data_IF_483601699461
#
_entry.id   IF_483601699461
#
_cell.length_a   1.000
_cell.length_b   1.000
_cell.length_c   1.000
_cell.angle_alpha   90.00
_cell.angle_beta   90.00
_cell.angle_gamma   90.00
#
_symmetry.space_group_name_H-M   'P 1'
#
loop_
_entity.id
_entity.type
_entity.pdbx_description
1 polymer ?
#
# COMPACT_ATOMS: atom_id res chain seq x y z
N UNK A 1 17.72 23.23 41.16
CA UNK A 1 17.48 22.83 40.10
C UNK A 1 16.75 23.11 39.02
N UNK A 2 15.52 23.95 39.19
CA UNK A 2 14.57 25.05 38.23
C UNK A 2 15.70 25.77 37.28
N UNK A 3 16.57 26.49 38.14
CA UNK A 3 17.40 27.65 37.90
C UNK A 3 18.34 27.11 36.89
N UNK A 4 18.87 25.85 37.57
CA UNK A 4 19.84 25.23 36.44
C UNK A 4 19.37 24.32 35.33
N UNK A 5 18.23 24.15 35.18
CA UNK A 5 17.84 23.12 34.12
C UNK A 5 17.48 24.91 33.15
N UNK A 6 16.89 25.76 33.43
CA UNK A 6 16.85 27.00 32.57
C UNK A 6 18.40 27.82 32.32
N UNK A 7 19.38 28.15 33.45
CA UNK A 7 20.65 28.59 32.70
C UNK A 7 20.98 27.39 31.16
N UNK A 8 20.60 26.26 32.02
CA UNK A 8 21.17 25.17 31.20
C UNK A 8 20.82 25.22 29.33
N UNK A 9 19.07 25.36 29.54
CA UNK A 9 18.15 25.36 28.34
C UNK A 9 18.53 26.63 27.29
N UNK A 10 18.68 27.76 28.33
CA UNK A 10 19.46 28.87 27.75
C UNK A 10 20.96 29.58 27.10
N UNK A 11 21.45 28.90 27.39
CA UNK A 11 23.02 28.68 27.23
C UNK A 11 22.82 27.29 25.68
N UNK A 12 22.06 26.47 25.65
CA UNK A 12 22.03 25.58 24.44
C UNK A 12 22.09 26.51 22.95
N UNK A 13 23.55 26.30 21.77
CA UNK A 13 23.28 26.48 20.97
C UNK A 13 22.32 25.89 20.21
N UNK A 14 21.79 24.35 20.68
CA UNK A 14 20.51 24.40 19.94
C UNK A 14 19.73 24.35 19.82
N UNK A 15 18.34 24.14 19.10
CA UNK A 15 16.95 23.85 19.60
C UNK A 15 16.76 23.09 20.44
N UNK A 16 16.43 23.67 22.03
CA UNK A 16 15.42 22.89 23.35
C UNK A 16 14.83 23.64 23.92
N UNK A 17 14.25 22.26 24.63
CA UNK A 17 12.95 22.82 25.34
C UNK A 17 13.00 22.02 26.75
N UNK A 18 12.43 22.44 27.59
CA UNK A 18 12.18 21.26 28.93
C UNK A 18 10.61 21.06 28.83
N UNK A 19 9.97 19.58 28.84
CA UNK A 19 8.60 19.43 28.85
C UNK A 19 8.27 18.80 30.24
N UNK A 20 7.15 19.16 30.88
CA UNK A 20 6.51 18.25 31.84
C UNK A 20 5.97 17.10 31.87
N UNK A 21 6.00 16.44 33.07
CA UNK A 21 4.87 14.87 32.89
C UNK A 21 3.87 15.23 32.01
N UNK A 22 3.48 16.07 31.50
CA UNK A 22 1.67 16.20 30.87
C UNK A 22 2.23 16.08 29.53
N UNK A 23 3.39 16.19 28.87
CA UNK A 23 3.71 16.54 27.84
C UNK A 23 4.05 18.02 27.11
N UNK A 24 3.28 18.89 27.92
CA UNK A 24 3.48 20.58 28.05
C UNK A 24 4.80 21.25 27.44
N UNK A 25 4.89 21.81 26.93
CA UNK A 25 6.51 22.59 26.72
C UNK A 25 6.57 23.63 27.55
N UNK A 26 7.63 23.56 28.81
CA UNK A 26 7.54 24.71 30.52
C UNK A 26 8.66 25.21 30.11
N UNK A 27 9.49 25.25 29.16
CA UNK A 27 10.81 26.44 29.22
C UNK A 27 11.14 25.56 27.68
N UNK A 28 11.53 26.77 26.59
CA UNK A 28 12.20 26.55 25.66
C UNK A 28 13.67 27.94 25.32
N UNK A 29 14.12 27.40 24.70
CA UNK A 29 15.45 28.67 24.08
C UNK A 29 14.94 29.10 23.46
N UNK A 30 15.65 30.49 23.05
CA UNK A 30 15.16 31.27 21.46
C UNK A 30 15.18 30.20 19.65
N UNK A 31 16.08 29.34 19.89
CA UNK A 31 16.38 28.61 18.60
C UNK A 31 15.23 27.66 18.31
N UNK A 32 14.69 27.18 19.44
CA UNK A 32 13.25 26.43 19.35
C UNK A 32 12.01 27.20 19.20
N UNK A 33 12.04 28.43 19.49
CA UNK A 33 10.89 29.12 19.91
C UNK A 33 10.69 29.90 18.17
N UNK A 34 12.37 30.00 17.51
CA UNK A 34 11.93 30.39 16.37
C UNK A 34 12.45 29.33 15.35
N UNK A 35 12.49 27.95 15.65
CA UNK A 35 12.08 27.05 14.65
C UNK A 35 10.62 26.87 14.28
N UNK A 36 9.55 27.07 15.56
CA UNK A 36 8.38 26.58 14.92
C UNK A 36 8.08 27.99 14.79
N UNK A 37 8.48 29.56 14.75
CA UNK A 37 7.83 30.38 14.22
C UNK A 37 7.21 30.94 14.95
N UNK A 38 7.31 31.03 16.44
CA UNK A 38 6.94 31.93 17.33
C UNK A 38 7.78 32.36 18.50
N UNK A 39 7.68 33.16 18.85
CA UNK A 39 7.90 33.43 20.74
C UNK A 39 7.96 32.93 21.69
N UNK A 40 9.21 32.76 22.71
CA UNK A 40 8.81 31.75 23.68
C UNK A 40 7.74 31.76 24.24
N UNK A 41 7.22 32.80 24.97
CA UNK A 41 5.96 33.22 25.59
C UNK A 41 4.70 33.26 25.00
N UNK A 42 4.43 32.54 23.39
CA UNK A 42 3.75 31.99 22.67
C UNK A 42 3.32 30.33 23.26
N UNK A 43 4.84 29.73 23.33
CA UNK A 43 4.88 28.13 23.21
C UNK A 43 4.51 27.80 23.95
N UNK A 44 5.65 28.39 25.46
CA UNK A 44 5.62 27.77 26.66
C UNK A 44 4.36 27.68 27.66
N UNK A 45 4.41 26.68 28.47
CA UNK A 45 3.20 26.60 28.87
C UNK A 45 1.56 26.13 27.91
N UNK A 46 1.53 26.43 26.92
CA UNK A 46 0.66 26.47 25.93
C UNK A 46 0.67 25.09 24.49
N UNK A 47 1.67 24.66 24.32
CA UNK A 47 2.01 23.61 23.27
C UNK A 47 2.28 22.36 23.61
N UNK A 48 1.74 21.46 23.30
CA UNK A 48 1.96 19.48 23.67
C UNK A 48 3.30 19.62 22.95
N UNK A 49 4.27 18.34 23.28
CA UNK A 49 4.92 17.49 22.25
C UNK A 49 4.43 16.66 21.49
N UNK A 50 3.29 16.45 21.85
CA UNK A 50 2.70 15.19 21.06
C UNK A 50 1.60 16.17 19.72
N UNK A 51 1.24 17.41 20.66
CA UNK A 51 1.06 18.04 18.88
C UNK A 51 1.91 18.58 18.10
N UNK A 52 3.23 18.30 18.32
CA UNK A 52 4.16 18.64 17.26
C UNK A 52 4.50 17.34 16.26
N UNK A 53 3.73 16.22 16.58
CA UNK A 53 4.22 14.86 16.54
C UNK A 53 3.39 14.63 14.94
N UNK A 54 3.69 13.85 14.23
CA UNK A 54 3.13 13.47 12.69
C UNK A 54 1.60 13.55 12.79
N UNK A 55 0.50 13.72 12.25
CA UNK A 55 -1.13 13.80 12.23
C UNK A 55 -1.52 11.79 11.73
N UNK A 56 -1.92 11.46 12.90
CA UNK A 56 -2.04 10.26 13.22
C UNK A 56 -1.14 9.32 14.34
N UNK A 57 -0.19 10.04 14.43
CA UNK A 57 0.63 9.50 15.67
C UNK A 57 0.77 10.39 17.06
N UNK A 58 0.33 11.30 17.02
CA UNK A 58 0.12 11.94 18.41
C UNK A 58 -0.06 11.39 19.77
N UNK A 59 -1.10 10.30 19.01
CA UNK A 59 -1.32 9.28 20.67
C UNK A 59 -0.31 8.77 20.89
N UNK A 60 0.80 7.53 19.85
CA UNK A 60 1.97 7.14 20.10
C UNK A 60 2.34 8.28 20.97
N UNK A 61 2.84 9.45 20.63
CA UNK A 61 3.85 10.19 21.36
C UNK A 61 3.80 10.17 22.45
N UNK A 62 1.88 10.92 23.24
CA UNK A 62 1.85 11.01 24.15
C UNK A 62 1.94 9.40 24.55
N UNK A 63 1.97 8.32 24.93
CA UNK A 63 2.56 7.46 25.24
C UNK A 63 3.31 7.28 25.45
N UNK A 64 4.23 7.21 24.72
CA UNK A 64 5.79 7.40 24.83
C UNK A 64 6.08 8.23 26.07
N UNK A 65 5.50 9.06 25.99
CA UNK A 65 6.74 10.26 26.49
C UNK A 65 5.61 9.67 28.31
N UNK A 66 4.94 9.62 28.56
CA UNK A 66 4.01 8.87 29.66
C UNK A 66 5.20 7.97 30.22
N UNK A 67 5.51 7.18 28.71
CA UNK A 67 6.67 6.01 29.17
C UNK A 67 7.64 6.18 30.02
N UNK A 68 8.40 6.96 29.11
CA UNK A 68 9.14 7.89 29.50
C UNK A 68 9.65 8.66 31.13
N UNK A 69 8.32 9.25 31.37
CA UNK A 69 8.29 9.85 32.68
C UNK A 69 8.02 8.76 33.73
N UNK A 70 7.41 7.50 33.56
CA UNK A 70 7.34 6.21 34.19
C UNK A 70 8.71 5.85 34.34
N UNK A 71 9.74 5.93 33.74
CA UNK A 71 11.26 5.20 33.91
C UNK A 71 11.38 3.50 33.26
N UNK A 72 10.17 3.29 32.23
CA UNK A 72 10.02 2.03 31.39
C UNK A 72 11.19 2.63 30.21
N UNK A 73 11.28 3.82 29.34
CA UNK A 73 12.40 3.76 28.49
C UNK A 73 13.16 5.22 29.14
N UNK A 74 14.62 5.34 28.73
CA UNK A 74 15.24 6.38 28.79
C UNK A 74 15.07 7.71 27.59
N UNK A 75 14.38 6.88 26.72
CA UNK A 75 14.68 7.74 25.98
C UNK A 75 13.61 7.77 24.82
N UNK A 76 13.18 8.43 23.77
CA UNK A 76 12.48 7.72 22.38
C UNK A 76 12.82 9.54 21.65
N UNK A 77 12.34 8.88 20.62
CA UNK A 77 12.49 9.73 19.35
C UNK A 77 11.16 9.79 18.50
N UNK A 78 10.66 10.77 18.00
CA UNK A 78 9.69 11.26 17.16
C UNK A 78 9.93 12.34 16.31
N UNK A 79 9.12 11.94 14.79
CA UNK A 79 9.40 12.75 13.90
C UNK A 79 8.33 14.19 13.76
N UNK A 80 8.09 15.70 13.76
CA UNK A 80 7.26 16.26 13.25
C UNK A 80 6.97 17.04 12.06
N UNK A 81 5.82 17.68 11.69
CA UNK A 81 5.81 18.46 10.33
C UNK A 81 5.15 19.60 11.16
N UNK A 82 5.82 20.78 10.95
CA UNK A 82 5.15 22.12 11.72
C UNK A 82 4.83 22.99 10.27
N UNK A 83 4.27 23.59 10.24
CA UNK A 83 3.60 24.77 9.08
C UNK A 83 4.27 26.17 10.03
N UNK A 84 4.97 27.09 9.72
CA UNK A 84 4.87 28.54 10.35
C UNK A 84 4.17 29.25 10.06
N UNK A 85 3.43 30.45 11.14
CA UNK A 85 2.41 31.40 10.67
C UNK A 85 2.68 32.25 8.98
N UNK A 86 4.18 32.35 8.44
CA UNK A 86 4.53 32.51 7.67
C UNK A 86 3.69 32.05 6.20
N UNK A 87 3.92 30.62 6.37
CA UNK A 87 3.17 29.63 5.35
C UNK A 87 4.24 28.36 5.14
N UNK A 88 5.26 28.72 5.55
CA UNK A 88 6.56 27.76 5.51
C UNK A 88 6.16 26.59 6.57
N UNK A 89 6.76 25.32 5.90
CA UNK A 89 6.69 23.79 6.39
C UNK A 89 7.69 23.27 6.25
N UNK A 90 8.22 22.79 7.34
CA UNK A 90 9.52 21.91 7.61
C UNK A 90 8.99 21.35 8.53
N UNK A 91 9.64 20.21 8.46
CA UNK A 91 10.42 18.44 9.22
C UNK A 91 11.04 18.67 10.42
N UNK A 92 11.16 17.84 11.49
CA UNK A 92 12.04 18.30 12.33
C UNK A 92 12.10 16.59 13.19
N UNK A 93 12.97 16.36 13.96
CA UNK A 93 13.00 15.03 14.23
C UNK A 93 13.56 15.63 15.97
N UNK A 94 12.57 15.07 16.78
CA UNK A 94 13.05 15.40 18.30
C UNK A 94 13.51 14.11 19.11
N UNK A 95 14.52 14.55 19.53
CA UNK A 95 15.19 13.50 20.58
C UNK A 95 14.67 13.99 21.93
N UNK A 96 14.08 12.97 23.17
CA UNK A 96 13.27 13.48 23.90
C UNK A 96 14.28 12.66 24.93
N UNK A 97 14.46 12.88 26.13
CA UNK A 97 15.28 12.31 27.00
C UNK A 97 14.93 12.34 28.84
N UNK A 98 14.90 12.04 29.52
CA UNK A 98 14.62 12.06 30.96
C UNK A 98 15.47 12.86 31.15
N UNK A 99 15.38 14.17 32.39
CA UNK A 99 16.41 14.84 33.05
C UNK A 99 16.25 14.41 34.57
N UNK A 100 14.49 14.21 34.86
CA UNK A 100 14.61 13.74 36.20
C UNK A 100 12.70 12.93 36.23
N UNK A 101 12.27 12.73 37.66
CA UNK A 101 11.25 12.23 37.29
C UNK A 101 9.65 13.44 37.39
N UNK A 102 10.13 14.80 36.74
CA UNK A 102 9.17 15.50 36.83
C UNK A 102 9.44 16.36 35.21
N UNK A 103 10.81 16.41 34.93
CA UNK A 103 10.60 17.26 33.26
C UNK A 103 11.59 15.92 32.60
N UNK A 104 11.73 16.20 31.23
CA UNK A 104 11.83 16.00 29.67
C UNK A 104 12.98 16.81 29.68
N UNK A 105 14.08 16.37 28.95
CA UNK A 105 14.66 17.43 27.87
C UNK A 105 14.44 16.97 26.76
N UNK A 106 13.97 17.74 25.74
CA UNK A 106 13.79 18.00 23.99
C UNK A 106 14.65 18.35 23.51
N UNK A 107 15.11 17.63 22.33
CA UNK A 107 16.15 19.07 20.91
C UNK A 107 15.37 18.05 20.09
N UNK A 108 15.17 20.10 19.60
CA UNK A 108 14.83 19.75 18.31
C UNK A 108 15.61 19.72 16.75
N UNK A 109 15.96 19.00 16.27
CA UNK A 109 16.26 19.56 15.23
C UNK A 109 15.73 19.99 14.19
N UNK A 110 15.78 20.79 13.45
CA UNK A 110 15.34 21.41 11.86
C UNK A 110 15.81 20.33 11.10
N UNK A 111 14.91 19.40 10.28
CA UNK A 111 15.44 18.57 9.33
C UNK A 111 14.99 19.56 8.46
N UNK A 112 16.29 19.97 7.81
CA UNK A 112 16.38 20.56 6.49
C UNK A 112 16.36 19.30 5.23
N UNK A 113 14.81 19.20 5.04
CA UNK A 113 14.98 17.68 4.10
C UNK A 113 15.25 18.35 2.63
N UNK A 114 16.52 18.26 2.52
CA UNK A 114 17.48 18.05 1.42
C UNK A 114 17.43 17.30 1.13
N UNK A 115 17.24 15.75 1.76
CA UNK A 115 17.40 14.66 1.30
C UNK A 115 16.06 13.89 1.31
N UNK A 116 14.92 13.90 1.88
CA UNK A 116 13.82 13.61 1.74
C UNK A 116 12.68 14.56 0.68
N UNK A 117 12.94 15.22 0.22
CA UNK A 117 12.34 16.31 -0.57
C UNK A 117 13.06 15.82 -1.61
N UNK A 118 14.24 15.72 -2.00
CA UNK A 118 15.57 14.93 -2.84
C UNK A 118 14.89 13.31 -2.60
N UNK A 119 14.62 12.69 -1.66
CA UNK A 119 14.35 11.17 -2.41
C UNK A 119 12.96 10.75 -2.87
N UNK A 120 11.77 12.05 -2.36
CA UNK A 120 10.83 11.68 -3.16
C UNK A 120 11.11 12.42 -4.44
N UNK A 121 11.59 13.35 -4.74
CA UNK A 121 11.69 14.19 -6.21
C UNK A 121 12.75 13.41 -6.65
N UNK A 122 13.80 12.62 -6.48
CA UNK A 122 14.56 11.68 -7.08
C UNK A 122 13.51 10.73 -7.27
N UNK A 123 13.15 9.93 -6.66
CA UNK A 123 12.16 9.19 -7.04
C UNK A 123 10.98 9.37 -7.95
N UNK A 124 10.60 10.53 -8.17
CA UNK A 124 9.53 11.21 -9.29
C UNK A 124 10.01 11.19 -10.30
N UNK A 125 11.30 11.56 -10.31
CA UNK A 125 12.01 11.43 -11.38
C UNK A 125 12.58 10.32 -12.10
N UNK A 126 12.83 9.32 -10.99
CA UNK A 126 13.53 8.21 -11.59
C UNK A 126 11.88 7.36 -12.37
N UNK A 127 11.15 7.39 -11.43
CA UNK A 127 9.45 6.69 -12.42
C UNK A 127 9.08 7.38 -13.49
N UNK A 128 9.50 8.88 -13.26
CA UNK A 128 9.21 9.98 -14.99
C UNK A 128 10.46 9.26 -15.93
N UNK A 129 11.29 8.59 -15.40
CA UNK A 129 12.38 8.57 -16.05
C UNK A 129 11.80 6.82 -16.95
N UNK A 130 11.49 6.12 -15.94
CA UNK A 130 11.37 4.76 -16.10
C UNK A 130 10.08 4.72 -17.21
N UNK A 131 9.34 5.86 -16.89
CA UNK A 131 7.98 5.06 -17.62
C UNK A 131 8.36 5.60 -19.44
N UNK A 132 9.52 7.01 -19.50
CA UNK A 132 9.88 7.27 -20.52
C UNK A 132 11.04 6.49 -21.24
N UNK A 133 11.88 5.69 -20.70
CA UNK A 133 12.69 4.63 -20.86
C UNK A 133 12.19 3.14 -20.97
N UNK A 134 11.01 3.15 -20.56
CA UNK A 134 10.43 2.32 -20.71
C UNK A 134 11.05 1.02 -19.38
N UNK A 135 11.10 0.89 -18.59
CA UNK A 135 11.33 0.54 -17.50
C UNK A 135 10.42 -0.73 -17.09
N UNK A 136 9.55 -0.55 -17.08
CA UNK A 136 8.29 -1.29 -16.23
C UNK A 136 8.53 -2.86 -17.22
N UNK A 137 8.52 -3.54 -16.52
CA UNK A 137 8.02 -5.44 -17.17
C UNK A 137 6.99 -6.19 -16.32
N UNK A 138 6.58 -7.13 -17.14
CA UNK A 138 5.73 -7.98 -16.38
C UNK A 138 6.29 -9.68 -16.14
N UNK A 139 6.51 -9.55 -14.83
CA UNK A 139 6.31 -11.04 -14.53
C UNK A 139 4.99 -11.86 -14.19
N UNK A 140 4.75 -13.34 -14.77
CA UNK A 140 3.78 -13.45 -14.98
C UNK A 140 3.82 -14.85 -13.95
N UNK A 141 2.63 -14.64 -13.17
CA UNK A 141 2.73 -15.70 -12.18
C UNK A 141 1.10 -16.77 -12.55
N UNK A 142 1.10 -18.24 -12.33
CA UNK A 142 0.00 -19.15 -13.30
C UNK A 142 -0.90 -18.82 -12.11
N UNK A 143 -2.24 -19.01 -12.37
CA UNK A 143 -3.14 -19.59 -12.30
C UNK A 143 -3.64 -20.79 -12.68
N UNK A 144 -4.02 -21.66 -11.97
CA UNK A 144 -4.21 -22.89 -11.96
C UNK A 144 -5.52 -23.66 -11.64
N UNK A 145 -6.52 -24.46 -12.46
CA UNK A 145 -7.49 -25.20 -12.46
C UNK A 145 -6.74 -26.40 -11.24
N UNK A 146 -7.33 -26.30 -10.02
CA UNK A 146 -7.19 -26.70 -9.28
C UNK A 146 -7.59 -28.70 -9.46
N UNK A 147 -8.78 -29.01 -9.85
CA UNK A 147 -9.03 -30.15 -10.50
C UNK A 147 -8.01 -30.98 -11.78
N UNK A 148 -7.71 -30.08 -12.84
CA UNK A 148 -7.16 -30.40 -13.73
C UNK A 148 -5.82 -30.68 -13.84
N UNK A 149 -5.10 -29.92 -12.63
CA UNK A 149 -4.11 -28.85 -12.95
C UNK A 149 -3.12 -28.08 -14.36
N UNK A 150 -4.36 -27.47 -15.03
CA UNK A 150 -4.07 -26.87 -16.28
C UNK A 150 -3.88 -25.57 -15.65
N UNK A 151 -3.09 -24.52 -16.56
CA UNK A 151 -3.32 -23.26 -16.31
C UNK A 151 -4.07 -22.12 -17.38
N UNK A 152 -4.65 -22.02 -16.33
CA UNK A 152 -5.69 -21.13 -16.54
C UNK A 152 -5.56 -19.93 -17.44
N UNK A 153 -4.94 -18.84 -16.25
CA UNK A 153 -4.36 -17.56 -16.48
C UNK A 153 -3.11 -17.49 -15.93
N UNK A 154 -2.60 -16.12 -16.25
CA UNK A 154 -0.80 -15.45 -15.78
C UNK A 154 -1.66 -14.55 -15.12
N UNK A 155 -1.25 -13.92 -14.01
CA UNK A 155 -1.46 -12.74 -13.32
C UNK A 155 -0.07 -11.96 -13.70
N UNK A 156 -0.18 -10.84 -14.47
CA UNK A 156 0.40 -9.96 -14.54
C UNK A 156 1.00 -9.00 -13.40
N UNK A 157 2.45 -9.50 -13.20
CA UNK A 157 3.16 -8.59 -11.90
C UNK A 157 3.74 -7.56 -12.44
N UNK A 158 3.78 -5.79 -12.37
CA UNK A 158 4.71 -5.18 -12.41
C UNK A 158 6.11 -5.14 -11.55
N UNK A 159 6.83 -5.04 -12.14
CA UNK A 159 8.32 -4.81 -11.87
C UNK A 159 9.10 -3.30 -12.48
N UNK A 160 9.67 -3.18 -11.90
CA UNK A 160 10.64 -2.16 -12.59
C UNK A 160 12.23 -3.01 -12.80
N UNK A 161 12.05 -2.92 -13.53
CA UNK A 161 13.70 -2.95 -14.42
C UNK A 161 14.69 -1.95 -13.89
N UNK A 162 14.72 -1.34 -12.67
CA UNK A 162 15.78 -0.43 -12.44
C UNK A 162 17.00 -0.04 -13.04
N UNK A 163 18.45 0.30 -12.80
CA UNK A 163 19.63 0.34 -13.41
C UNK A 163 20.08 -0.41 -12.34
N UNK A 164 19.78 -0.18 -10.83
CA UNK A 164 20.26 -0.50 -9.70
C UNK A 164 19.57 -2.28 -9.17
N UNK A 165 18.69 -2.72 -10.25
CA UNK A 165 18.73 -4.47 -10.13
C UNK A 165 16.72 -3.88 -10.24
N UNK A 166 16.09 -5.09 -10.28
CA UNK A 166 14.72 -5.71 -10.40
C UNK A 166 14.25 -5.16 -9.01
N UNK A 167 13.00 -3.73 -9.01
CA UNK A 167 12.34 -3.60 -7.93
C UNK A 167 10.86 -3.91 -7.99
N UNK A 168 10.01 -4.64 -6.93
CA UNK A 168 9.04 -4.95 -6.41
C UNK A 168 7.95 -3.82 -6.32
N UNK A 169 6.63 -4.08 -6.81
CA UNK A 169 5.88 -2.92 -6.62
C UNK A 169 5.93 -2.31 -5.42
N UNK A 170 5.93 -3.06 -3.84
CA UNK A 170 5.61 -2.32 -3.14
C UNK A 170 7.31 -1.53 -2.56
N UNK A 171 7.67 -1.46 -3.57
CA UNK A 171 8.90 -0.48 -3.94
C UNK A 171 8.45 1.06 -4.04
N UNK A 172 7.53 0.68 -4.91
CA UNK A 172 7.59 2.30 -5.65
C UNK A 172 5.34 2.26 -6.51
N UNK A 173 4.98 0.99 -6.09
CA UNK A 173 3.33 1.90 -6.13
C UNK A 173 2.98 2.74 -5.07
N UNK A 174 3.51 2.90 -3.96
CA UNK A 174 2.86 3.65 -2.90
C UNK A 174 3.40 5.21 -3.75
N UNK A 175 4.38 5.03 -3.78
CA UNK A 175 5.07 6.64 -4.62
C UNK A 175 4.23 7.41 -5.72
N UNK A 176 4.62 6.31 -6.36
CA UNK A 176 3.40 7.05 -7.86
C UNK A 176 2.14 6.70 -7.58
N UNK A 177 1.13 6.33 -7.12
CA UNK A 177 -0.21 6.80 -6.08
C UNK A 177 0.19 8.15 -5.72
N UNK A 178 0.89 8.39 -4.53
CA UNK A 178 1.35 9.73 -3.93
C UNK A 178 1.80 10.96 -5.19
N UNK A 179 2.03 10.68 -6.28
CA UNK A 179 2.42 11.38 -7.33
C UNK A 179 2.04 11.55 -8.25
N UNK A 180 0.21 10.71 -8.50
CA UNK A 180 -0.63 10.76 -9.24
C UNK A 180 0.06 9.82 -10.78
N UNK A 181 1.09 9.10 -10.59
CA UNK A 181 1.65 8.08 -11.91
C UNK A 181 1.21 6.90 -12.11
N UNK A 182 0.42 6.81 -10.70
CA UNK A 182 -0.17 5.65 -11.37
C UNK A 182 -1.35 4.94 -12.66
N UNK A 183 -2.11 5.77 -13.11
CA UNK A 183 -2.38 5.61 -14.12
C UNK A 183 -1.67 5.73 -15.31
N UNK A 184 -0.16 6.28 -15.46
CA UNK A 184 0.69 6.51 -16.30
C UNK A 184 1.36 4.61 -16.47
N UNK A 185 1.14 4.12 -15.10
CA UNK A 185 1.34 2.58 -14.83
C UNK A 185 0.42 1.72 -15.27
N UNK A 186 -0.16 2.19 -14.94
CA UNK A 186 -1.73 0.62 -15.36
C UNK A 186 -1.29 1.06 -16.72
N UNK A 187 -1.63 1.96 -17.69
CA UNK A 187 -1.53 2.33 -19.54
C UNK A 187 -0.10 1.21 -19.38
N UNK A 188 0.58 1.22 -19.21
CA UNK A 188 1.88 0.50 -19.16
C UNK A 188 1.97 -0.88 -19.16
N UNK A 189 1.24 -1.25 -17.80
CA UNK A 189 0.68 -2.67 -17.78
C UNK A 189 -0.29 -3.11 -18.48
N UNK A 190 -1.63 -2.68 -18.76
CA UNK A 190 -2.32 -3.21 -20.35
C UNK A 190 -1.56 -2.98 -21.19
N UNK A 191 -0.97 -1.80 -21.74
CA UNK A 191 -0.35 -2.56 -22.60
C UNK A 191 0.66 -3.75 -23.07
N UNK A 192 1.89 -3.57 -22.03
CA UNK A 192 2.35 -5.05 -22.35
C UNK A 192 1.51 -5.97 -22.08
N UNK A 193 0.29 -6.36 -21.05
CA UNK A 193 -0.02 -7.54 -20.41
C UNK A 193 -0.67 -7.90 -22.37
N UNK A 194 -1.46 -7.06 -23.09
CA UNK A 194 -1.91 -7.41 -24.37
C UNK A 194 -1.05 -7.88 -24.98
N UNK A 195 -0.24 -7.34 -25.18
CA UNK A 195 0.80 -7.64 -25.97
C UNK A 195 1.39 -8.87 -25.64
N UNK A 196 1.71 -9.40 -24.65
CA UNK A 196 1.62 -10.44 -24.35
C UNK A 196 0.88 -12.23 -24.42
N UNK A 197 -0.18 -11.58 -24.38
CA UNK A 197 -1.75 -11.97 -24.71
C UNK A 197 -1.36 -12.31 -26.33
N UNK A 198 -1.02 -11.31 -26.89
CA UNK A 198 -1.22 -11.68 -29.02
C UNK A 198 0.18 -12.53 -28.96
N UNK A 199 1.22 -12.25 -28.43
CA UNK A 199 2.51 -13.70 -28.58
C UNK A 199 1.63 -14.98 -27.83
N UNK A 200 1.44 -15.08 -27.21
CA UNK A 200 0.83 -16.13 -26.30
C UNK A 200 -0.24 -16.92 -27.26
N UNK A 201 -1.19 -16.25 -28.14
CA UNK A 201 -2.44 -16.59 -28.50
C UNK A 201 -1.72 -17.11 -30.32
N UNK A 202 -0.51 -16.32 -30.65
CA UNK A 202 0.42 -16.51 -32.00
C UNK A 202 0.62 -18.17 -31.69
N UNK A 203 1.31 -18.16 -30.64
CA UNK A 203 2.13 -19.51 -30.32
C UNK A 203 0.72 -20.64 -30.37
N UNK A 204 -0.48 -20.61 -30.15
CA UNK A 204 -1.50 -21.52 -29.86
C UNK A 204 -1.91 -21.30 -28.48
N UNK A 205 -1.25 -20.48 -27.57
CA UNK A 205 -1.05 -21.01 -26.09
C UNK A 205 -2.97 -19.94 -25.58
N UNK A 206 -3.89 -20.54 -24.69
CA UNK A 206 -4.85 -20.08 -24.48
C UNK A 206 -4.99 -19.73 -23.17
N UNK A 207 -4.17 -19.40 -22.37
CA UNK A 207 -3.97 -18.85 -21.49
C UNK A 207 -4.30 -16.92 -20.96
N UNK A 208 -5.21 -16.79 -20.12
CA UNK A 208 -5.96 -15.70 -19.74
C UNK A 208 -4.86 -14.70 -19.12
N UNK A 209 -4.89 -13.00 -19.02
CA UNK A 209 -3.91 -12.47 -18.32
C UNK A 209 -4.48 -11.63 -17.57
N UNK A 210 -4.20 -11.76 -16.21
CA UNK A 210 -5.04 -10.92 -15.17
C UNK A 210 -4.25 -9.51 -14.59
N UNK A 211 -4.70 -8.42 -14.89
CA UNK A 211 -3.65 -7.46 -14.19
C UNK A 211 -4.54 -6.58 -13.51
N UNK A 212 -4.13 -6.55 -12.14
CA UNK A 212 -4.51 -5.44 -11.14
C UNK A 212 -5.13 -3.96 -11.34
N UNK A 213 -5.93 -3.82 -11.02
CA UNK A 213 -6.55 -2.41 -11.39
C UNK A 213 -6.87 -1.75 -9.70
N UNK A 214 -5.87 -0.60 -9.56
CA UNK A 214 -6.59 0.10 -8.74
C UNK A 214 -8.00 0.67 -8.83
N UNK A 215 -8.42 0.88 -7.50
CA UNK A 215 -9.81 1.65 -7.56
C UNK A 215 -9.84 3.19 -8.25
N UNK A 216 -9.26 3.70 -7.85
CA UNK A 216 -8.52 5.16 -8.05
C UNK A 216 -8.51 5.40 -9.96
N UNK A 217 -7.57 4.14 -10.28
CA UNK A 217 -7.80 4.34 -11.64
C UNK A 217 -9.28 3.71 -12.69
N UNK A 218 -9.72 2.87 -12.06
CA UNK A 218 -11.10 2.80 -12.24
C UNK A 218 -11.95 3.58 -12.24
N UNK A 219 -12.09 4.98 -11.57
CA UNK A 219 -12.64 5.76 -11.39
C UNK A 219 -12.70 6.71 -12.87
N UNK A 220 -11.89 6.79 -13.31
CA UNK A 220 -11.20 7.36 -14.60
C UNK A 220 -12.43 7.48 -15.76
N UNK A 221 -12.94 8.41 -16.51
CA UNK A 221 -13.64 8.35 -17.39
C UNK A 221 -13.28 7.79 -18.68
N UNK A 222 -11.97 7.83 -18.73
CA UNK A 222 -11.60 7.01 -19.90
C UNK A 222 -10.57 5.59 -19.66
N UNK A 223 -11.19 5.32 -18.51
CA UNK A 223 -10.41 3.56 -18.23
C UNK A 223 -10.84 2.78 -18.94
N UNK A 224 -12.30 2.73 -19.63
CA UNK A 224 -13.07 1.58 -20.43
C UNK A 224 -12.22 2.16 -22.38
N UNK A 225 -12.11 3.01 -22.61
CA UNK A 225 -10.93 3.35 -23.85
C UNK A 225 -9.60 2.50 -23.74
N UNK A 226 -8.76 3.46 -23.20
CA UNK A 226 -7.67 2.61 -22.24
C UNK A 226 -7.50 1.38 -22.55
N UNK A 227 -8.05 0.43 -21.92
CA UNK A 227 -8.36 -0.82 -21.85
C UNK A 227 -8.29 -1.30 -23.38
N UNK A 228 -9.72 -0.87 -24.18
CA UNK A 228 -9.86 -1.29 -25.37
C UNK A 228 -9.08 -0.62 -26.32
N UNK A 229 -8.05 0.07 -26.22
CA UNK A 229 -6.90 0.92 -27.01
C UNK A 229 -5.72 -0.08 -26.60
N UNK A 230 -5.30 -0.61 -25.70
CA UNK A 230 -4.32 -1.51 -25.50
C UNK A 230 -4.65 -2.78 -25.92
N UNK A 231 -5.95 -3.07 -26.14
CA UNK A 231 -6.46 -4.65 -26.27
C UNK A 231 -6.39 -4.34 -28.50
N UNK A 232 -6.66 -3.36 -28.98
CA UNK A 232 -6.70 -2.93 -30.32
C UNK A 232 -5.22 -2.66 -30.94
N UNK A 233 -4.54 -2.09 -30.15
CA UNK A 233 -3.17 -1.77 -30.78
C UNK A 233 -2.44 -2.68 -31.07
N UNK A 234 -2.64 -3.95 -29.82
CA UNK A 234 -1.54 -5.50 -30.62
C UNK A 234 -2.71 -6.27 -30.72
N UNK A 235 -3.97 -6.10 -31.40
CA UNK A 235 -4.98 -7.13 -31.86
C UNK A 235 -4.89 -8.34 -30.87
N UNK A 236 -5.00 -8.16 -29.67
CA UNK A 236 -5.06 -9.36 -28.20
C UNK A 236 -6.49 -9.91 -28.59
N UNK A 237 -6.68 -11.34 -27.95
CA UNK A 237 -7.92 -11.47 -27.70
C UNK A 237 -8.48 -10.79 -26.33
N UNK A 238 -9.46 -10.17 -26.85
CA UNK A 238 -10.08 -9.32 -25.36
C UNK A 238 -11.02 -10.24 -24.19
N UNK A 239 -11.57 -11.42 -24.68
CA UNK A 239 -11.67 -12.65 -23.89
C UNK A 239 -11.14 -13.05 -23.08
N UNK A 240 -9.60 -12.64 -23.32
CA UNK A 240 -8.92 -13.73 -22.25
C UNK A 240 -7.76 -12.27 -21.30
N UNK A 241 -8.70 -10.95 -21.31
CA UNK A 241 -8.01 -10.00 -20.33
C UNK A 241 -9.28 -10.41 -19.07
N UNK A 242 -8.15 -10.17 -17.88
CA UNK A 242 -9.16 -10.18 -16.60
C UNK A 242 -8.24 -9.07 -16.23
N UNK A 243 -9.48 -8.35 -15.32
CA UNK A 243 -9.22 -6.90 -14.71
C UNK A 243 -9.84 -6.96 -13.20
N UNK A 244 -8.72 -7.44 -12.43
CA UNK A 244 -8.85 -7.70 -11.10
C UNK A 244 -9.27 -6.22 -9.92
N UNK A 245 -10.09 -6.03 -9.39
CA UNK A 245 -10.23 -4.74 -9.04
C UNK A 245 -10.40 -4.94 -7.24
N UNK A 246 -9.25 -4.24 -6.79
CA UNK A 246 -8.54 -4.41 -5.42
C UNK A 246 -9.59 -3.91 -4.51
N UNK A 247 -10.14 -4.74 -3.68
CA UNK A 247 -11.39 -4.10 -2.60
C UNK A 247 -10.47 -3.20 -1.55
N UNK A 248 -11.80 -1.95 -1.81
CA UNK A 248 -11.33 -1.00 -1.14
C UNK A 248 -12.68 -0.58 -0.23
N UNK A 249 -12.17 0.40 1.19
CA UNK A 249 -13.14 0.96 1.51
C UNK A 249 -13.83 2.14 1.05
N UNK A 250 -13.49 3.07 0.04
CA UNK A 250 -13.89 4.50 -0.08
C UNK A 250 -14.53 4.43 -1.41
N UNK A 251 -14.63 3.60 -2.32
CA UNK A 251 -15.47 3.60 -3.43
C UNK A 251 -16.90 4.07 -3.50
N UNK A 252 -17.71 4.92 -4.07
CA UNK A 252 -18.96 4.86 -4.21
C UNK A 252 -19.63 4.12 -5.24
N UNK A 253 -19.50 3.12 -4.46
CA UNK A 253 -20.05 1.66 -4.91
C UNK A 253 -20.84 2.06 -6.85
N UNK A 254 -22.40 2.54 -6.43
CA UNK A 254 -23.07 3.19 -7.25
C UNK A 254 -22.58 3.49 -8.74
N UNK A 255 -21.62 4.66 -8.39
CA UNK A 255 -21.01 5.02 -9.75
C UNK A 255 -20.27 4.31 -10.84
N UNK A 256 -20.20 3.34 -10.01
CA UNK A 256 -19.04 2.67 -10.98
C UNK A 256 -19.38 1.02 -11.52
N UNK A 257 -20.90 0.85 -10.83
CA UNK A 257 -21.44 -0.50 -11.52
C UNK A 257 -21.71 -0.71 -12.95
N UNK A 258 -22.22 0.38 -13.56
CA UNK A 258 -22.40 0.65 -15.56
C UNK A 258 -21.37 0.77 -16.08
N UNK A 259 -19.71 0.90 -15.24
CA UNK A 259 -18.73 0.83 -16.11
C UNK A 259 -18.27 -0.61 -15.94
N UNK A 260 -18.78 -0.71 -15.08
CA UNK A 260 -18.23 -2.69 -14.49
C UNK A 260 -18.89 -3.51 -15.45
N UNK A 261 -20.40 -2.91 -15.49
CA UNK A 261 -20.94 -3.84 -16.33
C UNK A 261 -21.12 -4.33 -18.14
N UNK A 262 -19.89 -2.85 -18.36
CA UNK A 262 -19.40 -2.70 -19.82
C UNK A 262 -18.21 -3.69 -19.65
N UNK A 263 -17.49 -3.25 -18.65
CA UNK A 263 -16.10 -4.24 -18.89
C UNK A 263 -16.21 -5.70 -18.87
N UNK A 264 -17.41 -6.09 -18.21
CA UNK A 264 -17.82 -7.73 -17.97
C UNK A 264 -18.39 -7.98 -19.22
N UNK A 265 -18.87 -7.28 -20.32
CA UNK A 265 -19.13 -8.31 -21.64
C UNK A 265 -18.18 -8.57 -22.43
N UNK A 266 -16.75 -8.05 -21.96
CA UNK A 266 -15.62 -7.95 -22.77
C UNK A 266 -14.45 -8.85 -21.85
N UNK A 267 -14.61 -8.53 -21.24
CA UNK A 267 -13.60 -9.25 -19.85
C UNK A 267 -13.75 -9.74 -18.70
N UNK A 268 -13.49 -10.50 -18.05
CA UNK A 268 -13.31 -11.23 -16.85
C UNK A 268 -12.85 -10.00 -15.64
N UNK A 269 -13.92 -10.40 -14.66
CA UNK A 269 -13.79 -9.34 -13.46
C UNK A 269 -13.65 -10.06 -12.43
N UNK A 270 -12.77 -9.92 -11.61
CA UNK A 270 -12.25 -10.41 -10.29
C UNK A 270 -12.43 -9.62 -9.27
N UNK A 271 -12.71 -9.75 -8.32
CA UNK A 271 -12.57 -8.89 -6.93
C UNK A 271 -11.46 -9.76 -6.35
N UNK A 272 -10.15 -9.05 -5.82
CA UNK A 272 -8.94 -9.30 -5.49
C UNK A 272 -8.73 -9.03 -3.86
N UNK A 273 -7.46 -9.64 -2.91
CA UNK A 273 -7.57 -9.26 -1.95
C UNK A 273 -8.80 -9.59 -0.75
N UNK A 274 -9.55 -10.14 -1.13
CA UNK A 274 -10.87 -10.81 -0.44
C UNK A 274 -10.60 -11.61 1.00
N UNK A 275 -10.09 -10.63 2.00
CA UNK A 275 -10.17 -11.35 3.39
C UNK A 275 -9.23 -10.46 3.81
N UNK A 276 -8.15 -9.95 2.91
CA UNK A 276 -6.82 -9.22 3.91
C UNK A 276 -7.39 -8.26 4.73
N UNK A 277 -8.64 -7.65 4.86
CA UNK A 277 -9.14 -6.76 6.03
C UNK A 277 -10.47 -6.81 5.91
N UNK A 278 -10.98 -5.44 5.42
CA UNK A 278 -12.48 -5.39 5.62
C UNK A 278 -13.26 -6.13 4.34
N UNK A 279 -13.85 -7.04 4.57
CA UNK A 279 -14.61 -7.95 3.08
C UNK A 279 -15.74 -7.40 3.26
N UNK A 280 -16.04 -6.82 2.42
CA UNK A 280 -17.05 -5.82 1.70
C UNK A 280 -18.39 -7.06 1.00
N UNK A 281 -18.81 -7.71 1.83
CA UNK A 281 -19.56 -8.41 0.54
C UNK A 281 -20.84 -7.40 0.25
N UNK A 282 -21.09 -6.62 0.22
CA UNK A 282 -21.60 -5.46 -0.62
C UNK A 282 -20.97 -5.44 -1.91
N UNK A 283 -20.02 -5.54 -2.01
CA UNK A 283 -19.13 -5.28 -3.43
C UNK A 283 -19.28 -6.58 -4.29
N UNK A 284 -18.92 -7.47 -3.31
CA UNK A 284 -19.38 -9.16 -4.57
C UNK A 284 -20.50 -9.78 -4.63
N UNK A 285 -21.88 -8.59 -4.09
CA UNK A 285 -23.17 -9.07 -4.53
C UNK A 285 -23.73 -8.00 -5.12
N UNK A 286 -23.11 -6.95 -5.34
CA UNK A 286 -23.46 -5.70 -6.61
C UNK A 286 -22.65 -5.87 -7.51
N UNK A 287 -21.10 -5.96 -7.66
CA UNK A 287 -20.33 -5.56 -9.03
C UNK A 287 -20.93 -7.06 -10.07
N UNK A 288 -20.60 -6.75 -11.36
CA UNK A 288 -21.00 -7.66 -12.28
C UNK A 288 -19.91 -8.57 -12.58
N UNK A 289 -19.20 -9.11 -11.45
CA UNK A 289 -17.60 -10.02 -11.33
C UNK A 289 -18.08 -11.25 -11.53
N UNK A 290 -16.79 -12.60 -12.56
CA UNK A 290 -17.10 -13.74 -12.40
C UNK A 290 -16.22 -14.37 -11.39
N UNK A 291 -15.15 -13.91 -10.87
CA UNK A 291 -14.17 -14.17 -9.85
C UNK A 291 -14.07 -13.84 -8.72
N UNK A 292 -13.98 -14.30 -7.30
CA UNK A 292 -13.42 -13.91 -6.47
C UNK A 292 -12.01 -14.42 -5.93
N UNK A 293 -11.39 -13.83 -5.25
CA UNK A 293 -9.66 -14.16 -4.97
C UNK A 293 -9.49 -13.87 -3.37
N UNK A 294 -9.21 -15.20 -3.03
CA UNK A 294 -9.42 -15.04 -1.38
C UNK A 294 -7.68 -14.96 -1.26
N UNK A 295 -7.77 -14.13 -0.21
CA UNK A 295 -6.36 -13.20 0.18
C UNK A 295 -5.68 -14.64 0.90
N UNK A 296 -4.20 -14.38 0.19
CA UNK A 296 -2.95 -15.30 1.21
C UNK A 296 -3.15 -15.65 2.73
N UNK A 297 -3.83 -14.32 3.44
CA UNK A 297 -3.65 -14.81 5.10
C UNK A 297 -5.23 -15.68 5.45
N UNK A 298 -6.25 -16.32 4.60
CA UNK A 298 -7.00 -16.72 4.93
C UNK A 298 -6.25 -17.83 4.50
N UNK A 299 -5.55 -18.85 3.06
CA UNK A 299 -4.98 -19.53 2.77
C UNK A 299 -4.04 -20.46 3.61
N UNK A 300 -3.10 -19.36 4.28
CA UNK A 300 -2.23 -20.16 5.23
C UNK A 300 -2.57 -20.81 6.14
N UNK A 301 -2.07 -21.80 6.06
CA UNK A 301 -2.70 -23.06 7.39
C UNK A 301 -4.07 -23.29 7.21
N UNK A 302 -4.52 -23.10 6.45
CA UNK A 302 -6.20 -23.83 6.28
C UNK A 302 -6.06 -25.02 6.41
N UNK A 303 -5.09 -25.79 6.01
CA UNK A 303 -5.08 -26.99 6.19
C UNK A 303 -5.25 -27.69 7.54
N UNK A 304 -5.17 -27.29 8.76
CA UNK A 304 -4.97 -27.41 9.93
C UNK A 304 -5.58 -26.93 10.94
N UNK A 305 -5.98 -25.04 10.88
CA UNK A 305 -6.66 -24.47 11.71
C UNK A 305 -8.02 -24.38 11.51
N UNK A 306 -9.41 -25.12 12.49
CA UNK A 306 -10.23 -25.18 11.68
C UNK A 306 -11.17 -23.90 11.62
N UNK A 307 -10.94 -22.83 11.93
CA UNK A 307 -11.36 -21.84 12.42
C UNK A 307 -10.92 -20.83 11.01
N UNK A 308 -9.87 -21.12 10.67
CA UNK A 308 -9.60 -20.97 8.71
C UNK A 308 -10.61 -22.07 7.96
N UNK A 309 -10.08 -22.96 7.86
CA UNK A 309 -11.64 -24.06 7.07
C UNK A 309 -12.49 -23.96 7.08
N UNK A 310 -13.25 -23.00 8.39
CA UNK A 310 -14.45 -22.70 8.60
C UNK A 310 -14.65 -21.54 7.72
N UNK A 311 -14.20 -20.52 7.95
CA UNK A 311 -13.92 -19.06 6.98
C UNK A 311 -14.10 -19.74 5.36
N UNK A 312 -12.78 -19.82 5.35
CA UNK A 312 -12.34 -20.03 3.85
C UNK A 312 -13.86 -21.25 3.24
N UNK A 313 -14.25 -22.45 3.48
CA UNK A 313 -14.91 -23.03 3.57
C UNK A 313 -16.36 -22.40 3.51
N UNK A 314 -16.50 -21.58 3.77
CA UNK A 314 -18.00 -20.61 4.16
C UNK A 314 -18.15 -19.71 2.79
N UNK A 315 -16.88 -19.00 2.50
CA UNK A 315 -16.39 -18.26 1.46
C UNK A 315 -16.60 -18.75 0.26
N UNK A 316 -15.75 -20.64 0.23
CA UNK A 316 -16.44 -20.90 -1.34
C UNK A 316 -17.28 -21.41 -1.61
N UNK A 317 -18.44 -21.40 -0.35
CA UNK A 317 -19.58 -21.89 -1.07
C UNK A 317 -20.30 -20.90 -1.31
N UNK A 318 -20.49 -19.47 -0.35
CA UNK A 318 -21.06 -18.38 -0.65
C UNK A 318 -20.76 -18.20 -2.49
N UNK A 319 -19.86 -17.99 -2.97
CA UNK A 319 -18.74 -17.25 -3.77
C UNK A 319 -19.76 -18.26 -4.90
N UNK A 320 -19.52 -19.63 -4.64
CA UNK A 320 -20.66 -20.72 -5.86
C UNK A 320 -21.97 -20.10 -6.14
N UNK A 321 -22.71 -19.97 -4.62
CA UNK A 321 -24.16 -19.60 -4.61
C UNK A 321 -24.40 -18.25 -5.13
N UNK A 322 -23.29 -17.44 -5.21
CA UNK A 322 -23.54 -16.19 -6.17
C UNK A 322 -23.07 -16.29 -7.74
N UNK A 323 -22.45 -17.57 -8.12
CA UNK A 323 -21.95 -18.10 -9.65
C UNK A 323 -20.83 -17.26 -10.09
N UNK A 324 -20.11 -17.34 -8.76
CA UNK A 324 -18.61 -16.83 -8.62
C UNK A 324 -17.60 -17.79 -9.03
N UNK A 325 -16.37 -17.85 -9.11
CA UNK A 325 -15.21 -18.49 -9.05
C UNK A 325 -14.56 -18.38 -8.39
N UNK A 326 -13.64 -18.88 -7.78
CA UNK A 326 -12.81 -18.86 -6.48
C UNK A 326 -11.28 -18.87 -7.08
N UNK A 327 -10.49 -18.36 -6.74
CA UNK A 327 -9.14 -18.39 -6.88
C UNK A 327 -8.35 -18.15 -5.25
N UNK A 328 -8.10 -19.05 -4.86
CA UNK A 328 -7.60 -19.50 -3.74
C UNK A 328 -5.66 -19.12 -3.95
N UNK A 329 -5.07 -17.74 -2.86
CA UNK A 329 -4.12 -17.16 -3.47
C UNK A 329 -2.56 -17.45 -2.23
N UNK A 330 -1.70 -17.66 -2.64
CA UNK A 330 -0.92 -17.82 -1.27
C UNK A 330 -0.52 -19.22 -1.15
N UNK A 331 -1.00 -20.17 -1.64
CA UNK A 331 -0.77 -21.61 -1.67
C UNK A 331 1.03 -21.60 -1.77
N UNK A 332 1.21 -22.34 -0.50
CA UNK A 332 2.29 -22.43 -0.52
C UNK A 332 3.14 -24.05 0.04
N UNK A 333 2.18 -25.06 0.52
CA UNK A 333 2.18 -26.43 0.48
C UNK A 333 1.17 -27.20 -0.39
N UNK A 334 1.58 -28.51 -0.29
CA UNK A 334 0.67 -29.36 -0.95
C UNK A 334 -0.38 -29.55 0.09
N UNK A 335 -0.58 -29.77 1.29
CA UNK A 335 -1.75 -29.86 2.23
C UNK A 335 -2.49 -28.73 2.05
N UNK A 336 -2.41 -27.45 2.02
CA UNK A 336 -3.09 -26.52 1.63
C UNK A 336 -3.91 -26.69 0.19
N UNK A 337 -3.00 -27.21 -0.79
CA UNK A 337 -3.78 -27.63 -2.44
C UNK A 337 -4.70 -28.78 -2.15
N UNK A 338 -4.28 -29.69 -1.50
CA UNK A 338 -5.22 -30.75 -1.24
C UNK A 338 -6.78 -30.32 -0.44
N UNK A 339 -6.48 -29.76 0.52
CA UNK A 339 -7.51 -29.11 1.35
C UNK A 339 -8.63 -28.22 0.59
N UNK A 340 -8.16 -27.48 -0.60
CA UNK A 340 -9.22 -26.47 -1.40
C UNK A 340 -9.24 -27.49 -2.37
N UNK A 341 -8.47 -28.08 -2.92
CA UNK A 341 -10.10 -29.35 -3.53
C UNK A 341 -10.61 -29.94 -3.45
N UNK A 342 -10.14 -30.17 -1.95
CA UNK A 342 -11.50 -31.16 -1.63
C UNK A 342 -12.73 -30.40 -0.95
N UNK A 343 -12.65 -29.27 -0.63
CA UNK A 343 -13.39 -28.24 -0.30
C UNK A 343 -14.19 -27.85 -2.07
N UNK A 344 -13.23 -28.06 -2.94
CA UNK A 344 -14.44 -27.47 -4.25
C UNK A 344 -13.73 -26.26 -4.69
N UNK A 345 -12.56 -26.02 -3.82
CA UNK A 345 -12.30 -24.82 -4.59
C UNK A 345 -11.49 -24.76 -6.58
N UNK A 346 -11.98 -23.59 -7.03
CA UNK A 346 -12.14 -23.78 -8.73
C UNK A 346 -10.44 -23.90 -8.84
N UNK A 347 -10.30 -22.70 -8.66
CA UNK A 347 -8.70 -22.22 -8.99
C UNK A 347 -7.84 -21.84 -7.59
N UNK A 348 -6.42 -21.74 -8.34
CA UNK A 348 -5.31 -21.95 -7.47
C UNK A 348 -4.18 -21.05 -7.75
N UNK A 349 -3.45 -19.92 -6.82
CA UNK A 349 -2.13 -19.60 -7.18
C UNK A 349 -1.16 -19.45 -6.06
N UNK A 350 0.14 -19.68 -6.43
CA UNK A 350 1.28 -19.96 -5.20
C UNK A 350 2.40 -20.17 -5.57
N UNK A 351 3.46 -20.03 -4.45
CA UNK A 351 4.69 -20.57 -5.11
C UNK A 351 4.81 -21.98 -5.08
N UNK A 352 3.71 -22.77 -4.89
CA UNK A 352 3.75 -24.22 -4.87
C UNK A 352 3.40 -24.34 -5.95
N UNK A 353 2.41 -23.63 -7.27
CA UNK A 353 2.13 -24.30 -8.41
C UNK A 353 2.70 -23.29 -9.37
N UNK A 354 3.40 -22.50 -8.77
CA UNK A 354 4.31 -21.83 -9.70
C UNK A 354 4.74 -20.61 -9.45
N UNK A 355 6.37 -19.99 -8.97
CA UNK A 355 6.42 -18.79 -8.77
C UNK A 355 6.27 -17.56 -10.10
N UNK A 356 6.22 -16.26 -9.76
CA UNK A 356 6.05 -15.46 -10.55
C UNK A 356 8.10 -15.62 -11.51
N UNK A 357 7.60 -15.14 -13.35
CA UNK A 357 8.68 -15.20 -13.82
C UNK A 357 8.85 -14.56 -14.94
N UNK A 358 9.50 -14.24 -15.30
CA UNK A 358 9.19 -13.09 -16.94
C UNK A 358 8.62 -14.17 -17.68
N UNK A 359 7.94 -13.82 -18.95
CA UNK A 359 7.62 -14.83 -19.91
C UNK A 359 8.62 -15.54 -20.64
N UNK A 360 8.07 -16.65 -20.84
CA UNK A 360 9.21 -17.51 -21.20
C UNK A 360 8.71 -16.98 -22.95
N UNK A 361 9.81 -17.24 -24.06
CA UNK A 361 9.47 -16.24 -25.08
C UNK A 361 9.49 -17.73 -26.07
#
# INVERSE_FOLDING_TARGET
MISTLAAAIALCPTAAAAVNSRGVIWLCNEPFAALLGHSRSEIEGQVCLSELALLGEQAAAHKQHQALMAGSVESYELDGHCCRPDGQSFWMHLVVGCFDHSYSLVFAHSITRHQEVSALEVLKDELLEAIRLRQFVLWYQPIVHLATGRILAQEALVRWQHPNGLRYPNYFLPFARHLGLETWICRIVLGLAAKQLRAWSDTGETWAVAVNIEPSTLELVAFEEMVEFAIARYGAPADRLWLEIVETQSLDIESLVDKLRRLSKRHLLAIDDFGAGYSNLGAVTRYPVQALKIDKHLIKGVDHDPGLQTVVGTVIVMAHELGLKVVAEGIETEAELQWLKTYGCDFGQGFWLGRPAAAKQ
#
